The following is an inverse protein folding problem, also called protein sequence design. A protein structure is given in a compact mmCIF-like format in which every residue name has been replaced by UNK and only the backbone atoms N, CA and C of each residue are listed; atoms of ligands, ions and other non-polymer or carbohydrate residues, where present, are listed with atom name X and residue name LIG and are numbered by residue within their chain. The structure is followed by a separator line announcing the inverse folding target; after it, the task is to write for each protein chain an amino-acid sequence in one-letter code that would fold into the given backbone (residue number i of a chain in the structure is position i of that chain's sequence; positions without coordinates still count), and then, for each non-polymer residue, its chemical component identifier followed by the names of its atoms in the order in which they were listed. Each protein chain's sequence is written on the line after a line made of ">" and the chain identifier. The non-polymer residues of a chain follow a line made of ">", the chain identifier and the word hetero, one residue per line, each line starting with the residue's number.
data_IF_077346782661
#
_entry.id   IF_077346782661
#
_cell.length_a   1.000
_cell.length_b   1.000
_cell.length_c   1.000
_cell.angle_alpha   90.00
_cell.angle_beta   90.00
_cell.angle_gamma   90.00
#
_symmetry.space_group_name_H-M   'P 1'
#
loop_
_entity.id
_entity.type
_entity.pdbx_description
1 polymer ?
#
# COMPACT_ATOMS: atom_id res chain seq x y z
N UNK A 1 9.91 -35.63 -15.56
CA UNK A 1 10.07 -35.04 -14.41
C UNK A 1 11.12 -33.57 -14.58
N UNK A 2 11.91 -33.60 -15.74
CA UNK A 2 12.86 -32.48 -15.72
C UNK A 2 11.99 -30.58 -16.27
N UNK A 3 11.01 -31.04 -17.51
CA UNK A 3 10.59 -30.03 -17.59
C UNK A 3 9.27 -29.45 -16.36
N UNK A 4 9.38 -29.47 -15.54
CA UNK A 4 8.14 -29.41 -14.24
C UNK A 4 9.45 -28.53 -13.57
N UNK A 5 10.60 -28.57 -13.01
CA UNK A 5 11.57 -27.84 -12.81
C UNK A 5 11.45 -26.48 -13.56
N UNK A 6 11.92 -26.49 -14.92
CA UNK A 6 12.12 -25.57 -15.85
C UNK A 6 10.88 -24.44 -16.25
N UNK A 7 9.86 -25.56 -15.82
CA UNK A 7 8.31 -24.74 -15.47
C UNK A 7 7.75 -23.64 -14.61
N UNK A 8 8.49 -24.17 -13.75
CA UNK A 8 8.65 -23.59 -11.93
C UNK A 8 9.72 -22.15 -12.09
N UNK A 9 10.68 -22.95 -12.40
CA UNK A 9 11.82 -21.90 -12.79
C UNK A 9 11.63 -20.42 -13.25
N UNK A 10 11.12 -20.94 -14.73
CA UNK A 10 10.45 -20.02 -15.68
C UNK A 10 9.26 -19.02 -15.23
N UNK A 11 8.33 -19.88 -14.34
CA UNK A 11 7.25 -19.14 -13.33
C UNK A 11 7.99 -18.21 -12.18
N UNK A 12 9.19 -18.70 -12.05
CA UNK A 12 9.35 -17.52 -10.53
C UNK A 12 10.59 -16.83 -11.56
N UNK A 13 11.10 -16.82 -12.42
CA UNK A 13 11.60 -15.67 -12.76
C UNK A 13 10.72 -14.79 -13.59
N UNK A 14 9.51 -14.86 -13.73
CA UNK A 14 8.45 -14.11 -14.51
C UNK A 14 8.43 -13.22 -13.64
N UNK A 15 7.91 -14.21 -12.05
CA UNK A 15 7.80 -13.32 -11.00
C UNK A 15 8.56 -12.44 -10.08
N UNK A 16 9.52 -12.48 -10.75
CA UNK A 16 10.86 -12.13 -10.11
C UNK A 16 10.56 -10.72 -10.76
N UNK A 17 10.61 -10.85 -12.19
CA UNK A 17 10.92 -9.63 -13.39
C UNK A 17 9.46 -8.43 -13.02
N UNK A 18 8.56 -9.21 -12.92
CA UNK A 18 7.12 -8.60 -12.46
C UNK A 18 7.41 -7.16 -11.40
N UNK A 19 7.90 -8.11 -10.30
CA UNK A 19 8.32 -7.30 -8.94
C UNK A 19 9.26 -6.44 -9.76
N UNK A 20 10.20 -6.79 -9.80
CA UNK A 20 11.33 -5.67 -10.36
C UNK A 20 10.42 -4.10 -10.95
N UNK A 21 9.70 -4.84 -12.26
CA UNK A 21 9.39 -3.78 -12.84
C UNK A 21 8.19 -2.91 -12.03
N UNK A 22 7.24 -3.73 -11.37
CA UNK A 22 6.41 -3.22 -10.24
C UNK A 22 7.25 -1.57 -9.32
N UNK A 23 8.38 -2.48 -8.72
CA UNK A 23 8.86 -1.33 -8.11
C UNK A 23 9.60 -0.14 -8.76
N UNK A 24 10.31 -0.60 -9.78
CA UNK A 24 10.36 0.58 -10.77
C UNK A 24 9.62 1.33 -11.05
N UNK A 25 8.26 1.35 -11.50
CA UNK A 25 6.96 1.81 -12.23
C UNK A 25 6.67 2.30 -10.85
N UNK A 26 6.69 1.90 -9.77
CA UNK A 26 6.07 2.61 -8.75
C UNK A 26 7.12 3.67 -7.91
N UNK A 27 7.91 3.34 -8.15
CA UNK A 27 9.64 4.37 -7.88
C UNK A 27 9.02 5.75 -8.94
N UNK A 28 8.78 5.52 -10.24
CA UNK A 28 8.53 6.59 -11.21
C UNK A 28 7.00 7.33 -11.27
N UNK A 29 5.78 6.17 -10.30
CA UNK A 29 4.89 7.15 -10.24
C UNK A 29 4.85 7.99 -8.63
N UNK A 30 5.79 7.76 -7.74
CA UNK A 30 5.83 7.95 -6.51
C UNK A 30 6.64 9.34 -6.65
N UNK A 31 7.69 9.44 -7.89
CA UNK A 31 8.60 10.19 -7.66
C UNK A 31 7.70 11.87 -8.51
N UNK A 32 6.57 11.10 -9.93
CA UNK A 32 6.06 12.12 -10.41
C UNK A 32 5.03 13.00 -9.58
N UNK A 33 4.07 11.73 -8.64
CA UNK A 33 3.33 12.38 -7.48
C UNK A 33 3.55 13.32 -6.55
N UNK A 34 4.84 12.99 -6.25
CA UNK A 34 5.58 14.17 -4.94
C UNK A 34 5.59 15.24 -5.54
N UNK A 35 6.77 15.59 -7.28
CA UNK A 35 6.54 16.67 -7.95
C UNK A 35 5.44 17.48 -7.72
N UNK A 36 4.43 16.90 -8.41
CA UNK A 36 2.82 17.23 -9.04
C UNK A 36 2.33 17.75 -7.50
N UNK A 37 2.53 17.26 -6.18
CA UNK A 37 2.05 17.63 -4.91
C UNK A 37 2.48 18.75 -4.20
N UNK A 38 4.21 18.68 -5.03
CA UNK A 38 4.80 19.94 -4.59
C UNK A 38 4.71 21.21 -4.90
N UNK A 39 4.27 21.33 -6.25
CA UNK A 39 3.64 21.99 -7.49
C UNK A 39 2.32 22.24 -6.96
N UNK A 40 1.34 21.52 -6.31
CA UNK A 40 -0.39 21.96 -6.33
C UNK A 40 -0.23 20.84 -4.92
N UNK A 41 -0.38 22.31 -3.65
CA UNK A 41 -0.19 21.46 -2.35
C UNK A 41 -1.79 20.69 -2.39
N UNK A 42 -2.84 21.11 -2.77
CA UNK A 42 -4.18 21.13 -2.78
C UNK A 42 -4.92 19.69 -3.52
N UNK A 43 -3.49 18.91 -4.38
CA UNK A 43 -3.84 18.12 -5.06
C UNK A 43 -2.76 16.91 -3.72
N UNK A 44 -3.22 16.69 -2.71
CA UNK A 44 -2.31 15.46 -1.98
C UNK A 44 -2.50 14.58 -2.31
N UNK A 45 -1.72 13.88 -2.85
CA UNK A 45 -1.25 12.34 -3.36
C UNK A 45 -0.72 11.38 -2.21
N UNK A 46 -1.99 10.45 -1.73
CA UNK A 46 -1.67 9.52 -0.53
C UNK A 46 -0.76 8.01 -1.12
N UNK A 47 -0.22 7.44 -0.82
CA UNK A 47 0.54 6.05 -0.97
C UNK A 47 0.14 5.29 0.01
N UNK A 48 -0.29 4.24 0.02
CA UNK A 48 -1.05 3.10 0.73
C UNK A 48 -0.44 2.00 0.45
N UNK A 49 0.19 1.15 1.29
CA UNK A 49 0.80 -0.06 1.67
C UNK A 49 0.13 -0.91 2.30
N UNK A 50 0.00 -2.03 1.62
CA UNK A 50 -0.49 -3.44 2.20
C UNK A 50 0.24 -4.39 2.17
N UNK A 51 0.01 -5.28 3.34
CA UNK A 51 0.62 -6.35 3.91
C UNK A 51 -0.54 -7.39 4.13
N UNK A 52 -0.36 -8.40 3.10
CA UNK A 52 -0.92 -9.68 3.93
C UNK A 52 -0.18 -10.59 4.86
N UNK A 53 -0.99 -11.07 6.24
CA UNK A 53 -0.44 -11.56 7.23
C UNK A 53 -1.09 -12.79 7.63
N UNK A 54 -0.68 -14.35 8.37
CA UNK A 54 -1.54 -15.20 8.52
C UNK A 54 -1.36 -14.37 9.85
N UNK A 55 -2.51 -14.78 10.58
CA UNK A 55 -2.64 -14.64 12.39
C UNK A 55 -2.18 -15.79 12.92
N UNK A 56 -1.74 -16.95 12.73
CA UNK A 56 -1.15 -17.88 13.25
C UNK A 56 -0.14 -18.51 12.55
N UNK A 57 0.92 -18.79 13.28
CA UNK A 57 2.18 -18.82 11.86
C UNK A 57 2.10 -20.72 11.82
N UNK A 58 1.55 -21.45 11.14
CA UNK A 58 1.72 -22.98 11.02
C UNK A 58 3.03 -22.83 9.73
N UNK A 59 3.85 -23.18 9.48
CA UNK A 59 5.14 -23.10 8.89
C UNK A 59 4.74 -23.89 7.34
N UNK A 60 3.44 -24.47 7.67
CA UNK A 60 3.84 -25.67 5.87
C UNK A 60 2.64 -24.60 4.84
N UNK A 61 1.07 -24.50 5.71
CA UNK A 61 0.01 -23.81 5.00
C UNK A 61 0.29 -22.27 4.97
N UNK A 62 1.24 -21.76 5.71
CA UNK A 62 1.24 -19.99 5.24
C UNK A 62 1.08 -19.41 4.01
N UNK A 63 2.24 -20.15 3.19
CA UNK A 63 2.23 -19.01 1.70
C UNK A 63 1.67 -19.10 0.64
N UNK A 64 0.83 -20.51 0.51
CA UNK A 64 -0.48 -20.69 -0.61
C UNK A 64 -1.41 -19.63 0.03
N UNK A 65 -1.82 -19.79 1.31
CA UNK A 65 -3.12 -19.08 2.10
C UNK A 65 -2.60 -17.53 2.09
N UNK A 66 -1.82 -17.16 1.81
CA UNK A 66 -0.92 -15.41 1.89
C UNK A 66 -0.85 -15.13 0.67
N UNK A 67 -0.83 -15.89 -0.58
CA UNK A 67 -0.70 -15.78 -1.85
C UNK A 67 -2.15 -15.86 -2.46
N UNK A 68 -2.98 -16.52 -1.86
CA UNK A 68 -4.50 -16.60 -2.25
C UNK A 68 -5.12 -15.25 -1.52
N UNK A 69 -4.97 -15.02 -0.23
CA UNK A 69 -5.40 -13.88 0.48
C UNK A 69 -4.45 -11.90 -0.69
N UNK A 70 -3.64 -12.55 -1.35
CA UNK A 70 -3.08 -11.46 -2.10
C UNK A 70 -3.80 -11.17 -3.35
N UNK A 71 -3.91 -12.81 -4.14
CA UNK A 71 -4.92 -12.31 -5.01
C UNK A 71 -6.32 -11.91 -4.91
N UNK A 72 -6.90 -12.09 -3.77
CA UNK A 72 -8.62 -11.33 -3.70
C UNK A 72 -8.35 -9.71 -3.53
N UNK A 73 -7.33 -9.48 -2.31
CA UNK A 73 -6.81 -8.29 -2.54
C UNK A 73 -6.84 -7.15 -4.12
N UNK A 74 -5.85 -8.36 -4.99
CA UNK A 74 -5.49 -7.49 -6.35
C UNK A 74 -6.81 -7.37 -7.25
N UNK A 75 -7.41 -8.86 -7.11
CA UNK A 75 -8.81 -9.06 -7.78
C UNK A 75 -9.52 -7.68 -7.40
N UNK A 76 -9.94 -7.36 -6.03
CA UNK A 76 -10.66 -6.54 -5.40
C UNK A 76 -10.71 -4.55 -5.63
N UNK A 77 -8.98 -4.54 -6.13
CA UNK A 77 -8.18 -3.57 -6.40
C UNK A 77 -8.34 -2.61 -7.84
N UNK A 78 -8.34 -4.04 -8.89
CA UNK A 78 -8.09 -4.05 -10.28
C UNK A 78 -9.28 -3.65 -10.50
N UNK A 79 -10.81 -4.31 -10.03
CA UNK A 79 -12.12 -4.30 -10.20
C UNK A 79 -12.48 -2.30 -9.94
N UNK A 80 -11.73 -1.95 -9.01
CA UNK A 80 -11.86 -0.49 -8.52
C UNK A 80 -11.11 0.07 -10.04
N UNK A 81 -10.39 0.10 -10.55
CA UNK A 81 -9.64 0.54 -11.49
C UNK A 81 -8.29 1.51 -10.93
N UNK A 82 -7.42 0.63 -9.38
CA UNK A 82 -6.36 1.47 -8.69
C UNK A 82 -5.24 0.90 -9.25
N UNK A 83 -4.67 2.35 -9.63
CA UNK A 83 -2.68 1.47 -9.67
C UNK A 83 -2.56 0.90 -8.53
N UNK A 84 -1.89 -0.56 -8.71
CA UNK A 84 -1.29 -1.62 -7.79
C UNK A 84 -0.11 -1.56 -8.60
N UNK A 85 1.31 -2.16 -7.13
CA UNK A 85 2.53 -2.39 -7.98
C UNK A 85 2.69 -3.21 -6.81
N UNK A 86 3.01 -4.39 -6.77
CA UNK A 86 3.56 -5.83 -6.47
C UNK A 86 4.70 -5.12 -5.71
N UNK A 87 4.68 -5.40 -4.41
CA UNK A 87 6.66 -4.86 -3.65
C UNK A 87 7.66 -6.40 -3.70
N UNK A 88 6.73 -6.82 -2.94
CA UNK A 88 7.29 -8.32 -2.29
C UNK A 88 5.59 -9.12 -2.36
N UNK A 89 6.35 -10.50 -2.03
CA UNK A 89 5.25 -12.12 -1.83
C UNK A 89 3.95 -11.84 -1.68
N UNK A 90 3.64 -10.71 -0.77
CA UNK A 90 2.49 -10.65 0.07
C UNK A 90 2.20 -9.04 0.06
N UNK A 91 2.70 -8.05 -0.39
CA UNK A 91 3.09 -6.44 0.00
C UNK A 91 2.51 -5.79 -1.69
N UNK A 92 1.35 -5.11 -1.70
CA UNK A 92 0.95 -4.21 -2.51
C UNK A 92 1.11 -2.76 -1.89
N UNK A 93 1.46 -1.84 -3.13
CA UNK A 93 1.44 -0.68 -3.07
C UNK A 93 0.07 -0.09 -4.40
N UNK A 94 -0.37 1.28 -3.15
CA UNK A 94 -1.45 1.74 -3.78
C UNK A 94 -1.30 3.16 -4.21
N UNK A 95 -1.25 3.83 -5.04
CA UNK A 95 -0.99 5.55 -5.17
C UNK A 95 -2.57 6.31 -5.83
N UNK A 96 -2.81 6.87 -4.85
CA UNK A 96 -4.20 7.77 -4.82
C UNK A 96 -4.26 8.93 -5.57
N UNK A 97 -4.83 9.73 -7.01
CA UNK A 97 -4.38 11.05 -7.10
C UNK A 97 -5.30 11.37 -6.57
N UNK A 98 -5.42 12.66 -6.47
CA UNK A 98 -5.86 13.86 -5.71
C UNK A 98 -6.00 13.73 -4.55
N UNK A 99 -6.85 14.48 -3.69
CA UNK A 99 -7.07 14.52 -2.10
C UNK A 99 -8.29 13.11 -2.53
N UNK A 100 -7.57 12.31 -2.18
CA UNK A 100 -8.75 10.65 -1.94
C UNK A 100 -9.18 11.48 -0.33
N UNK A 101 -10.69 11.53 -0.34
CA UNK A 101 -11.16 11.45 0.63
C UNK A 101 -10.63 10.47 1.76
N UNK A 102 -10.00 11.10 2.90
CA UNK A 102 -9.63 9.85 3.93
C UNK A 102 -10.58 8.94 3.98
N UNK A 103 -11.93 9.54 4.03
CA UNK A 103 -13.02 8.17 4.44
C UNK A 103 -13.23 7.31 3.39
N UNK A 104 -13.19 7.62 1.97
CA UNK A 104 -12.85 6.55 0.69
C UNK A 104 -11.97 5.58 0.86
N UNK A 105 -10.65 6.08 1.56
CA UNK A 105 -9.69 5.41 1.44
C UNK A 105 -9.95 4.37 2.92
N UNK A 106 -10.38 4.68 3.97
CA UNK A 106 -10.28 3.90 5.27
C UNK A 106 -11.89 3.45 4.87
N UNK A 107 -12.86 3.29 4.12
CA UNK A 107 -13.75 2.42 3.59
C UNK A 107 -13.23 1.56 2.72
N UNK A 108 -12.12 1.82 1.57
CA UNK A 108 -11.51 0.62 0.53
C UNK A 108 -10.74 -0.36 2.02
N UNK A 109 -10.12 0.02 2.67
CA UNK A 109 -8.85 -0.67 3.70
C UNK A 109 -9.97 -1.67 4.43
N UNK A 110 -11.32 -1.31 5.09
CA UNK A 110 -12.34 -2.06 5.82
C UNK A 110 -12.88 -2.42 4.74
N UNK A 111 -13.01 -2.28 3.39
CA UNK A 111 -13.66 -3.76 2.65
C UNK A 111 -12.89 -4.77 2.30
N UNK A 112 -11.32 -4.40 2.48
CA UNK A 112 -10.52 -5.59 1.63
C UNK A 112 -10.00 -5.96 2.68
N UNK A 113 -10.21 -5.53 4.13
CA UNK A 113 -10.23 -6.40 5.51
C UNK A 113 -11.49 -7.56 5.17
N UNK A 114 -12.20 -7.17 5.03
CA UNK A 114 -13.87 -7.83 4.94
C UNK A 114 -13.79 -8.78 4.47
N UNK A 115 -13.29 -8.92 3.07
CA UNK A 115 -12.78 -9.51 1.88
C UNK A 115 -11.92 -10.56 1.98
N UNK A 116 -10.92 -10.19 2.95
CA UNK A 116 -9.80 -11.23 3.27
C UNK A 116 -10.08 -11.84 4.25
N UNK A 117 -11.11 -11.28 5.17
CA UNK A 117 -11.35 -12.21 6.24
C UNK A 117 -12.50 -13.19 6.06
N UNK A 118 -13.34 -13.11 4.77
CA UNK A 118 -14.13 -13.80 4.45
C UNK A 118 -13.67 -14.91 3.23
N UNK A 119 -12.67 -14.70 2.83
CA UNK A 119 -12.17 -15.58 1.94
C UNK A 119 -11.24 -16.92 2.45
N UNK A 120 -10.71 -16.21 4.16
CA UNK A 120 -9.51 -16.82 4.20
C UNK A 120 -9.98 -17.94 5.71
N UNK A 121 -11.47 -17.33 6.01
CA UNK A 121 -12.00 -18.10 7.27
C UNK A 121 -11.45 -17.50 8.73
N UNK A 122 -11.11 -15.84 8.32
CA UNK A 122 -10.55 -15.11 9.35
C UNK A 122 -9.02 -15.50 9.85
N UNK A 123 -8.38 -16.51 8.87
CA UNK A 123 -6.89 -17.08 9.28
C UNK A 123 -5.97 -16.30 8.71
N UNK A 124 -6.22 -15.11 7.69
CA UNK A 124 -5.68 -14.04 7.17
C UNK A 124 -5.52 -12.57 7.93
N UNK A 125 -4.85 -11.39 8.33
CA UNK A 125 -5.51 -9.89 8.11
C UNK A 125 -4.67 -9.56 7.52
N UNK A 126 -5.24 -8.00 7.34
CA UNK A 126 -4.49 -6.83 6.32
C UNK A 126 -3.80 -5.81 7.51
N UNK A 127 -2.50 -5.62 6.99
CA UNK A 127 -1.80 -4.88 7.67
C UNK A 127 -1.87 -3.73 6.40
N UNK A 128 -1.14 -2.31 7.34
CA UNK A 128 -1.37 -1.29 6.48
C UNK A 128 -1.05 -0.07 6.82
N UNK A 129 0.03 0.67 5.69
CA UNK A 129 0.57 1.83 6.01
C UNK A 129 0.27 3.19 4.99
N UNK A 130 0.18 4.29 5.56
CA UNK A 130 -0.03 4.87 4.17
C UNK A 130 0.73 6.50 4.68
N UNK A 131 1.30 7.18 3.84
CA UNK A 131 1.37 8.27 4.08
C UNK A 131 1.08 9.45 2.93
N UNK A 132 0.67 10.57 3.13
CA UNK A 132 1.28 11.85 2.39
C UNK A 132 2.14 12.03 1.29
N UNK A 133 2.05 12.80 0.43
CA UNK A 133 3.00 12.95 -0.58
C UNK A 133 3.77 14.31 0.31
N UNK A 134 2.87 15.13 1.06
CA UNK A 134 3.10 16.34 1.86
C UNK A 134 3.75 15.95 3.26
N UNK A 135 3.26 14.99 3.31
CA UNK A 135 4.44 14.39 4.98
C UNK A 135 6.05 14.26 4.60
N UNK A 136 6.19 13.86 3.43
CA UNK A 136 7.45 13.62 2.80
C UNK A 136 8.38 14.77 2.65
N UNK A 137 9.73 15.01 3.43
CA UNK A 137 10.11 16.25 4.12
C UNK A 137 10.94 17.21 2.24
N UNK A 138 12.02 16.11 1.55
CA UNK A 138 12.91 16.67 0.89
C UNK A 138 12.55 15.48 -0.52
N UNK A 139 12.30 14.80 -0.27
CA UNK A 139 12.38 13.52 -0.87
C UNK A 139 11.29 12.32 -1.52
N UNK A 140 10.86 11.92 -2.10
CA UNK A 140 9.61 10.60 -2.72
C UNK A 140 10.47 9.36 -2.29
N UNK A 141 11.66 9.77 -1.47
CA UNK A 141 12.22 7.87 -0.76
C UNK A 141 11.11 8.44 0.18
N UNK A 142 11.78 9.19 1.48
CA UNK A 142 11.07 10.07 2.32
C UNK A 142 9.41 9.05 2.53
N UNK A 143 8.56 9.70 1.70
CA UNK A 143 7.64 8.91 0.97
C UNK A 143 6.96 7.13 1.66
N UNK A 144 7.92 6.51 0.77
CA UNK A 144 8.17 5.23 1.05
C UNK A 144 8.30 4.91 2.43
N UNK A 145 9.46 5.39 2.60
CA UNK A 145 9.84 5.06 3.84
C UNK A 145 8.66 5.21 5.16
N UNK A 146 8.15 5.97 4.90
CA UNK A 146 6.90 6.80 6.04
C UNK A 146 5.84 6.01 6.11
N UNK A 147 5.65 5.47 4.74
CA UNK A 147 4.65 4.49 4.83
C UNK A 147 4.82 3.25 4.80
N UNK A 148 5.89 2.47 4.93
CA UNK A 148 6.77 1.47 5.29
C UNK A 148 6.91 1.19 7.10
N UNK A 149 7.64 2.23 7.25
CA UNK A 149 7.49 3.14 8.92
C UNK A 149 6.55 2.55 9.80
N UNK A 150 4.84 3.04 9.06
CA UNK A 150 3.98 3.10 9.40
C UNK A 150 3.04 1.69 9.31
N UNK A 151 3.41 1.06 8.41
CA UNK A 151 3.20 -0.32 8.11
C UNK A 151 3.90 -1.20 9.34
N UNK A 152 5.18 -1.17 9.43
CA UNK A 152 5.45 -2.00 10.66
C UNK A 152 5.27 -1.08 11.96
N UNK A 153 4.82 -0.05 12.27
CA UNK A 153 4.07 0.16 13.66
C UNK A 153 3.40 -0.35 14.30
N UNK A 154 2.51 -1.35 13.37
CA UNK A 154 1.68 -2.05 13.86
C UNK A 154 0.34 -1.69 14.45
N UNK A 155 -0.24 -0.21 14.33
CA UNK A 155 -0.89 0.57 15.11
C UNK A 155 -1.52 1.18 14.26
N UNK A 156 -3.00 0.59 14.20
CA UNK A 156 -4.07 0.22 13.24
C UNK A 156 -5.18 1.76 13.26
N UNK A 157 -5.06 2.55 14.86
CA UNK A 157 -5.85 3.76 15.13
C UNK A 157 -5.22 5.45 15.24
N UNK A 158 -3.57 5.06 14.66
CA UNK A 158 -3.21 6.44 14.94
C UNK A 158 -2.48 6.78 13.39
N UNK A 159 -2.63 6.00 12.29
CA UNK A 159 -2.24 5.98 11.40
C UNK A 159 -3.24 6.73 9.93
N UNK A 160 -4.73 7.33 10.82
CA UNK A 160 -5.29 8.17 10.00
C UNK A 160 -5.40 9.36 10.02
N UNK A 161 -5.06 9.28 11.30
CA UNK A 161 -4.34 10.73 12.22
C UNK A 161 -3.58 11.36 11.59
N UNK A 162 -2.68 10.75 11.38
CA UNK A 162 -1.70 11.37 10.62
C UNK A 162 -1.78 11.82 9.44
N UNK A 163 -2.70 11.73 8.41
CA UNK A 163 -2.70 11.83 7.22
C UNK A 163 -4.13 12.99 7.01
N UNK A 164 -4.15 13.36 8.31
CA UNK A 164 -5.34 14.65 8.47
C UNK A 164 -4.62 15.65 8.00
N UNK A 165 -4.89 16.24 7.19
CA UNK A 165 -4.10 17.99 6.80
C UNK A 165 -3.79 18.79 7.84
N UNK A 166 -2.22 18.56 8.26
CA UNK A 166 -2.19 19.53 9.39
C UNK A 166 -2.55 21.24 8.99
N UNK A 167 -3.70 21.76 9.40
CA UNK A 167 -4.20 22.94 8.66
C UNK A 167 -2.97 23.63 8.66
N UNK A 168 -2.76 24.46 7.61
CA UNK A 168 -1.71 25.70 7.87
C UNK A 168 -2.31 26.33 9.16
N UNK A 169 -1.21 26.49 10.07
CA UNK A 169 -1.91 26.87 11.84
C UNK A 169 -1.60 29.29 11.17
N UNK A 170 -2.26 29.06 10.08
CA UNK A 170 -2.16 30.45 9.64
C UNK A 170 -3.67 31.09 10.26
N UNK A 171 -3.18 31.62 11.82
CA UNK A 171 -3.46 32.90 12.28
C UNK A 171 -3.46 32.00 13.88
N UNK A 172 -2.66 32.85 14.47
CA UNK A 172 -2.74 33.90 15.82
C UNK A 172 -1.35 34.24 16.30
N UNK A 173 -0.44 35.31 14.79
CA UNK A 173 0.24 36.27 15.23
C UNK A 173 -0.92 37.19 14.41
N UNK A 174 -1.55 37.82 15.44
CA UNK A 174 -1.99 39.22 14.69
C UNK A 174 -2.56 39.96 16.48
N UNK A 175 -1.68 40.73 16.85
CA UNK A 175 -2.23 42.16 17.45
C UNK A 175 -3.46 42.10 18.16
N UNK A 176 -2.69 42.53 19.95
CA UNK A 176 -2.63 43.38 20.52
C UNK A 176 -2.09 43.53 21.91
#
# INVERSE_FOLDING_TARGET
>A
MAIWLDELEREGRAALMASLRDRRDLRRAVERRHLAAHDHPDSEAVLLLLEVEAREAEDNVESELLARGLDVLRNELLQRKLDIFTLRTHELALLSDGPADLDTLKRLVALLKRKLDDASDHRLRLAYGAARATEAHRHYRDWLALADRRLQGRSNHLEWQALRPTGIDRRRTGRH
#
